data_IF_817550287967
#
_entry.id   IF_817550287967
#
_cell.length_a   1.000
_cell.length_b   1.000
_cell.length_c   1.000
_cell.angle_alpha   90.00
_cell.angle_beta   90.00
_cell.angle_gamma   90.00
#
_symmetry.space_group_name_H-M   'P 1'
#
loop_
_entity.id
_entity.type
_entity.pdbx_description
1 polymer ?
#
# COMPACT_ATOMS: atom_id res chain seq x y z
N UNK A 1 -29.06 -8.29 -2.66
CA UNK A 1 -27.34 -7.31 -2.58
C UNK A 1 -28.21 -6.23 -2.69
N UNK A 2 -28.36 -5.33 -1.21
CA UNK A 2 -29.26 -4.24 -1.53
C UNK A 2 -28.04 -2.89 -1.68
N UNK A 3 -28.14 -1.50 -2.19
CA UNK A 3 -27.06 -1.03 -2.48
C UNK A 3 -27.42 -0.10 -1.52
N UNK A 4 -26.49 0.30 -0.75
CA UNK A 4 -26.51 1.25 0.74
C UNK A 4 -26.32 2.75 -0.24
N UNK A 5 -27.70 3.64 -0.42
CA UNK A 5 -27.35 4.95 -0.97
C UNK A 5 -27.16 5.59 0.66
N UNK A 6 -25.71 6.38 0.30
CA UNK A 6 -25.40 7.16 0.92
C UNK A 6 -26.13 8.29 1.06
N UNK A 7 -26.97 8.55 2.18
CA UNK A 7 -27.84 9.63 2.20
C UNK A 7 -26.71 10.71 2.70
N UNK A 8 -26.93 11.57 2.24
CA UNK A 8 -26.07 13.19 2.19
C UNK A 8 -27.33 13.84 3.23
N UNK A 9 -26.88 14.03 4.62
CA UNK A 9 -27.63 14.02 5.71
C UNK A 9 -27.82 15.64 5.31
N UNK A 10 -29.37 15.95 4.95
CA UNK A 10 -29.56 17.45 5.26
C UNK A 10 -28.61 18.29 6.17
N UNK A 11 -27.53 19.02 5.97
CA UNK A 11 -27.66 19.85 7.16
C UNK A 11 -28.38 20.72 7.58
N UNK A 12 -29.15 19.97 8.90
CA UNK A 12 -29.87 20.99 9.29
C UNK A 12 -28.96 21.88 10.09
N UNK A 13 -29.00 22.99 9.80
CA UNK A 13 -28.31 24.27 10.86
C UNK A 13 -29.10 24.53 11.48
N UNK A 14 -28.76 23.60 12.83
CA UNK A 14 -29.64 24.23 14.31
C UNK A 14 -28.90 25.88 14.38
N UNK A 15 -28.99 26.77 13.82
CA UNK A 15 -28.96 28.06 13.68
C UNK A 15 -29.29 28.78 14.00
N UNK A 16 -29.52 28.40 16.06
CA UNK A 16 -30.17 29.51 17.14
C UNK A 16 -30.14 30.91 16.29
N UNK A 17 -30.48 31.63 15.68
CA UNK A 17 -30.85 33.19 15.99
C UNK A 17 -29.58 33.85 15.14
N UNK A 18 -29.48 34.17 13.99
CA UNK A 18 -29.61 35.21 13.18
C UNK A 18 -30.82 35.46 11.96
N UNK A 19 -31.88 36.05 12.57
CA UNK A 19 -32.79 35.79 11.88
C UNK A 19 -32.94 37.65 11.12
N UNK A 20 -32.34 37.81 9.83
CA UNK A 20 -32.75 39.15 8.55
C UNK A 20 -31.90 38.46 7.56
N UNK A 21 -32.49 38.22 6.62
CA UNK A 21 -32.35 37.66 5.22
C UNK A 21 -31.78 36.22 5.17
N UNK A 22 -32.29 35.82 4.36
CA UNK A 22 -30.99 34.20 3.55
C UNK A 22 -30.65 35.19 2.80
N UNK A 23 -29.11 35.23 3.01
CA UNK A 23 -27.84 35.38 2.13
C UNK A 23 -27.96 34.69 0.91
N UNK A 24 -28.06 35.24 -0.56
CA UNK A 24 -27.60 34.90 -1.73
C UNK A 24 -26.34 34.49 -1.47
N UNK A 25 -26.23 33.22 -2.44
CA UNK A 25 -24.60 32.94 -2.75
C UNK A 25 -24.73 32.89 -4.46
N UNK A 26 -25.29 33.92 -4.67
CA UNK A 26 -24.96 34.85 -6.01
C UNK A 26 -24.43 36.14 -6.07
N UNK A 27 -22.29 36.08 -6.35
CA UNK A 27 -22.10 37.28 -6.42
C UNK A 27 -22.56 38.64 -6.93
N UNK A 28 -23.53 38.69 -7.63
CA UNK A 28 -24.28 39.59 -8.14
C UNK A 28 -25.55 40.30 -7.91
N UNK A 29 -25.62 39.33 -6.47
CA UNK A 29 -26.91 39.80 -5.76
C UNK A 29 -26.89 40.71 -4.99
N UNK A 30 -27.31 41.36 -4.46
CA UNK A 30 -27.30 42.67 -3.46
C UNK A 30 -27.20 42.46 -1.95
N UNK A 31 -28.01 41.00 -1.74
CA UNK A 31 -27.90 40.14 -0.57
C UNK A 31 -26.27 39.28 -0.27
N UNK A 32 -25.84 39.52 -1.41
CA UNK A 32 -24.58 38.66 -1.60
C UNK A 32 -23.51 38.83 -0.20
N UNK A 33 -23.21 38.32 0.39
CA UNK A 33 -21.90 38.56 1.76
C UNK A 33 -20.89 37.68 1.19
N UNK A 34 -19.56 38.01 0.49
CA UNK A 34 -18.38 37.41 -0.03
C UNK A 34 -17.94 36.63 1.12
N UNK A 35 -17.49 35.48 1.30
CA UNK A 35 -16.93 34.84 2.61
C UNK A 35 -15.23 35.10 2.31
N UNK A 36 -14.64 35.31 3.48
CA UNK A 36 -13.48 35.66 4.20
C UNK A 36 -12.19 34.21 3.60
N UNK A 37 -13.27 32.96 3.98
CA UNK A 37 -12.41 32.03 3.55
C UNK A 37 -12.59 30.86 2.41
N UNK A 38 -13.31 31.64 1.27
CA UNK A 38 -13.65 31.07 0.10
C UNK A 38 -12.75 30.67 -0.26
N UNK A 39 -11.38 31.18 -0.52
CA UNK A 39 -10.11 30.10 -1.03
C UNK A 39 -10.09 29.23 -0.52
N UNK A 40 -10.06 28.59 1.31
CA UNK A 40 -9.08 28.30 2.20
C UNK A 40 -10.17 26.92 2.06
N UNK A 41 -10.01 25.74 2.16
CA UNK A 41 -10.58 24.38 1.94
C UNK A 41 -11.20 24.24 3.32
N UNK A 42 -12.41 23.70 3.60
CA UNK A 42 -13.01 23.94 5.40
C UNK A 42 -12.13 23.05 5.47
N UNK A 43 -12.00 23.10 7.03
CA UNK A 43 -11.61 21.66 7.86
C UNK A 43 -11.69 21.00 7.85
N UNK A 44 -12.98 20.54 7.47
CA UNK A 44 -13.29 18.82 7.30
C UNK A 44 -13.08 18.42 6.17
N UNK A 45 -12.40 19.26 4.88
CA UNK A 45 -11.96 18.56 3.86
C UNK A 45 -10.88 18.71 3.74
N UNK A 46 -9.74 19.38 4.87
CA UNK A 46 -8.58 19.35 5.04
C UNK A 46 -8.06 18.17 5.88
N UNK A 47 -9.30 17.10 6.56
CA UNK A 47 -9.25 16.12 7.37
C UNK A 47 -9.45 14.97 6.78
N UNK A 48 -10.20 14.98 5.53
CA UNK A 48 -10.50 13.87 4.87
C UNK A 48 -9.45 13.65 4.07
N UNK A 49 -8.85 14.78 3.15
CA UNK A 49 -7.47 14.77 2.46
C UNK A 49 -6.33 13.80 3.39
N UNK A 50 -5.93 14.55 4.21
CA UNK A 50 -4.98 13.69 5.41
C UNK A 50 -5.60 12.31 6.11
N UNK A 51 -6.73 12.06 6.11
CA UNK A 51 -7.31 10.78 6.40
C UNK A 51 -6.88 9.72 4.98
N UNK A 52 -6.95 10.09 4.15
CA UNK A 52 -7.21 9.10 2.45
C UNK A 52 -5.51 9.45 2.54
N UNK A 53 -4.56 10.08 2.41
CA UNK A 53 -2.89 10.07 2.62
C UNK A 53 -2.59 9.04 3.12
N UNK A 54 -2.93 9.07 4.56
CA UNK A 54 -2.78 7.88 5.87
C UNK A 54 -3.22 6.41 5.57
N UNK A 55 -4.33 6.70 4.64
CA UNK A 55 -4.90 5.39 4.58
C UNK A 55 -3.95 4.65 3.29
N UNK A 56 -3.80 5.46 2.43
CA UNK A 56 -2.65 4.78 1.06
C UNK A 56 -1.24 4.28 1.68
N UNK A 57 -0.90 5.12 2.45
CA UNK A 57 0.17 4.56 3.54
C UNK A 57 0.57 3.43 3.77
N UNK A 58 -0.82 3.43 4.83
CA UNK A 58 -1.19 2.42 5.43
C UNK A 58 -1.47 1.01 4.45
N UNK A 59 -1.50 0.74 3.05
CA UNK A 59 -1.94 0.15 2.51
C UNK A 59 -0.79 -0.56 1.80
N UNK A 60 0.08 0.34 1.42
CA UNK A 60 1.28 0.16 0.68
C UNK A 60 2.63 -0.65 1.93
N UNK A 61 2.28 -0.18 2.82
CA UNK A 61 2.82 -0.90 3.79
C UNK A 61 2.47 -2.50 3.75
N UNK A 62 1.15 -2.26 4.38
CA UNK A 62 0.57 -3.56 4.24
C UNK A 62 0.95 -4.33 2.72
N UNK A 63 0.68 -4.20 1.91
CA UNK A 63 1.08 -4.78 0.51
C UNK A 63 2.39 -4.92 0.40
N UNK A 64 3.45 -4.10 0.78
CA UNK A 64 4.91 -4.25 0.72
C UNK A 64 5.32 -5.26 2.05
N UNK A 65 4.97 -6.15 3.05
CA UNK A 65 5.04 -6.66 3.90
C UNK A 65 4.35 -8.60 2.94
N UNK A 66 3.70 -8.19 2.77
CA UNK A 66 2.98 -9.46 2.09
C UNK A 66 3.61 -9.81 1.34
N UNK A 67 4.45 -9.10 0.04
CA UNK A 67 4.89 -9.46 -0.95
C UNK A 67 6.20 -9.74 -0.49
N UNK A 68 6.82 -9.33 0.60
CA UNK A 68 8.26 -10.11 1.84
C UNK A 68 8.14 -11.09 1.92
N UNK A 69 6.55 -11.41 2.72
CA UNK A 69 6.67 -12.50 3.48
C UNK A 69 6.55 -14.06 1.99
N UNK A 70 5.91 -13.73 1.20
CA UNK A 70 5.93 -14.34 -0.11
C UNK A 70 7.61 -14.69 -0.74
N UNK A 71 8.01 -13.49 -1.06
CA UNK A 71 9.57 -13.25 -1.33
C UNK A 71 10.08 -14.88 -0.85
N UNK A 72 10.46 -14.54 0.66
CA UNK A 72 10.79 -15.11 2.31
C UNK A 72 10.41 -16.89 1.74
N UNK A 73 9.50 -16.78 1.53
CA UNK A 73 8.49 -18.24 1.78
C UNK A 73 9.20 -19.44 0.88
N UNK A 74 8.68 -18.58 -1.01
CA UNK A 74 9.35 -18.69 -2.24
C UNK A 74 10.92 -19.21 -2.10
N UNK A 75 11.73 -18.42 -1.15
CA UNK A 75 13.25 -18.44 -1.45
C UNK A 75 13.44 -19.61 -0.22
N UNK A 76 12.71 -19.83 1.26
CA UNK A 76 13.32 -20.98 1.59
C UNK A 76 12.79 -22.13 1.23
N UNK A 77 11.59 -22.74 0.51
CA UNK A 77 11.70 -23.79 -0.58
C UNK A 77 12.38 -24.01 -1.28
N UNK A 78 13.03 -23.27 -1.97
CA UNK A 78 13.93 -23.30 -3.14
C UNK A 78 15.56 -23.80 -2.44
N UNK A 79 15.49 -23.45 -1.22
CA UNK A 79 16.94 -23.77 -0.61
C UNK A 79 16.51 -25.15 0.08
N UNK A 80 15.55 -25.48 0.20
CA UNK A 80 14.66 -26.88 1.31
C UNK A 80 14.63 -27.68 -0.44
N UNK A 81 14.55 -27.08 -1.11
CA UNK A 81 15.16 -28.24 -2.25
C UNK A 81 16.67 -28.51 -2.94
N UNK A 82 16.97 -27.69 -2.45
CA UNK A 82 18.79 -27.69 -3.19
C UNK A 82 19.64 -28.62 -1.86
N UNK A 83 18.80 -28.57 -0.72
CA UNK A 83 19.45 -29.24 0.05
C UNK A 83 19.16 -30.74 0.30
N UNK A 84 18.27 -30.95 -0.69
CA UNK A 84 17.37 -32.51 -0.67
C UNK A 84 18.11 -32.75 -1.88
N UNK A 85 18.38 -32.18 -3.13
CA UNK A 85 19.06 -32.41 -4.12
C UNK A 85 20.43 -33.38 -3.64
N UNK A 86 21.36 -32.54 -2.74
CA UNK A 86 22.72 -32.91 -2.46
C UNK A 86 22.74 -34.11 -1.75
N UNK A 87 21.73 -34.59 -0.81
CA UNK A 87 21.65 -36.04 -0.92
C UNK A 87 21.21 -37.25 -1.39
N UNK A 88 20.62 -36.65 -2.66
CA UNK A 88 20.00 -37.85 -3.36
C UNK A 88 21.26 -37.77 -4.77
N UNK A 89 22.47 -37.05 -4.82
CA UNK A 89 23.14 -37.21 -6.01
C UNK A 89 24.29 -37.87 -5.36
N UNK A 90 24.76 -38.67 -4.04
CA UNK A 90 25.83 -39.58 -3.43
C UNK A 90 25.27 -40.99 -3.34
N UNK A 91 23.81 -41.53 -4.02
CA UNK A 91 24.17 -42.77 -4.55
C UNK A 91 23.99 -43.33 -6.32
N UNK A 92 24.10 -42.14 -7.07
CA UNK A 92 24.12 -42.50 -8.73
C UNK A 92 25.34 -41.87 -9.18
N UNK A 93 26.64 -41.68 -8.57
CA UNK A 93 28.22 -41.68 -9.05
C UNK A 93 28.68 -42.60 -8.38
N UNK A 94 28.49 -43.94 -8.22
CA UNK A 94 29.65 -45.53 -7.61
C UNK A 94 29.04 -46.02 -9.20
N UNK A 95 30.18 -45.37 -10.52
CA UNK A 95 30.26 -46.33 -11.55
C UNK A 95 31.46 -45.67 -12.68
N UNK A 96 32.49 -45.48 -12.83
CA UNK A 96 33.55 -45.50 -13.55
C UNK A 96 34.28 -43.83 -13.65
N UNK A 97 35.68 -44.13 -12.78
CA UNK A 97 36.86 -43.57 -13.35
C UNK A 97 37.64 -43.89 -12.47
N UNK A 98 38.72 -44.21 -13.21
CA UNK A 98 40.13 -44.85 -11.96
C UNK A 98 40.90 -43.82 -11.76
N UNK A 99 41.45 -43.91 -10.36
CA UNK A 99 42.88 -43.60 -10.20
C UNK A 99 43.62 -42.85 -10.97
N UNK A 100 44.20 -41.50 -10.49
CA UNK A 100 45.68 -40.94 -10.41
C UNK A 100 46.11 -40.46 -11.38
N UNK A 101 46.23 -38.88 -11.41
CA UNK A 101 47.33 -38.02 -12.37
C UNK A 101 47.70 -37.07 -11.17
N UNK A 102 48.47 -37.37 -10.03
CA UNK A 102 49.42 -36.47 -8.95
C UNK A 102 50.95 -36.62 -10.27
N UNK A 103 51.07 -35.47 -10.78
CA UNK A 103 52.12 -34.67 -11.36
C UNK A 103 52.49 -34.12 -10.41
N UNK A 104 53.15 -34.17 -9.70
CA UNK A 104 54.03 -32.76 -9.05
C UNK A 104 55.44 -33.21 -10.04
N UNK A 105 55.69 -32.02 -10.88
CA UNK A 105 56.76 -32.01 -11.93
C UNK A 105 56.62 -30.16 -12.41
N UNK A 106 57.28 -29.67 -11.51
CA UNK A 106 58.85 -28.59 -11.82
C UNK A 106 59.01 -28.01 -13.19
N UNK A 107 58.73 -27.06 -13.52
CA UNK A 107 59.89 -26.48 -14.44
C UNK A 107 59.99 -25.02 -14.31
N UNK A 108 61.44 -24.18 -14.33
CA UNK A 108 61.98 -22.87 -13.80
C UNK A 108 61.37 -21.96 -15.09
#
# INVERSE_FOLDING_TARGET
MSDAEAGRRPCTKNSKLIKLGQKSDDPLSPDYVPSVFAHTKSPAKRRAVQSLEKFKVRQNLKKKKLLQSSRSEAAMALLDFSSEKSEMTTQLTENDMPEACFLDGFVK
#
